data_IF_072927797798
#
_entry.id   IF_072927797798
#
_cell.length_a   1.000
_cell.length_b   1.000
_cell.length_c   1.000
_cell.angle_alpha   90.00
_cell.angle_beta   90.00
_cell.angle_gamma   90.00
#
_symmetry.space_group_name_H-M   'P 1'
#
loop_
_entity.id
_entity.type
_entity.pdbx_description
1 polymer ?
#
# COMPACT_ATOMS: atom_id res chain seq x y z
N UNK A 1 4.26 -41.93 14.17
CA UNK A 1 4.60 -40.13 13.65
C UNK A 1 3.47 -39.37 12.69
N UNK A 2 2.98 -38.21 12.42
CA UNK A 2 1.66 -38.07 11.86
C UNK A 2 2.26 -36.85 10.44
N UNK A 3 3.84 -37.02 10.72
CA UNK A 3 4.50 -36.61 9.16
C UNK A 3 4.10 -37.00 8.01
N UNK A 4 3.88 -37.87 7.90
CA UNK A 4 3.43 -38.71 6.23
C UNK A 4 2.18 -38.16 5.90
N UNK A 5 1.29 -37.43 6.87
CA UNK A 5 -0.30 -37.48 6.59
C UNK A 5 -0.17 -35.88 6.62
N UNK A 6 0.63 -35.53 6.56
CA UNK A 6 0.72 -33.57 6.51
C UNK A 6 0.43 -33.61 4.92
N UNK A 7 -0.06 -32.52 4.43
CA UNK A 7 -0.34 -31.70 3.33
C UNK A 7 1.14 -31.52 2.70
N UNK A 8 1.43 -31.54 1.41
CA UNK A 8 2.55 -30.64 0.88
C UNK A 8 2.62 -29.75 0.82
N UNK A 9 3.34 -29.25 0.50
CA UNK A 9 3.64 -27.94 0.83
C UNK A 9 2.70 -26.98 -0.42
N UNK A 10 2.43 -27.33 -1.37
CA UNK A 10 1.80 -26.93 -2.32
C UNK A 10 -0.12 -27.03 -1.96
N UNK A 11 -0.45 -27.71 -1.12
CA UNK A 11 -1.64 -27.57 -0.50
C UNK A 11 -1.67 -26.71 0.36
N UNK A 12 -1.43 -26.32 0.87
CA UNK A 12 -1.83 -25.20 2.12
C UNK A 12 -1.74 -23.70 1.73
N UNK A 13 -3.24 -23.52 2.00
CA UNK A 13 -3.06 -22.46 1.56
C UNK A 13 -2.23 -20.87 1.94
N UNK A 14 -1.44 -21.17 2.80
CA UNK A 14 -0.37 -19.85 2.95
C UNK A 14 0.48 -19.68 2.62
N UNK A 15 0.88 -20.94 1.77
CA UNK A 15 1.95 -21.04 0.45
C UNK A 15 1.47 -20.33 -0.54
N UNK A 16 0.09 -20.84 -1.53
CA UNK A 16 -0.74 -20.32 -2.71
C UNK A 16 -0.79 -18.78 -2.59
N UNK A 17 -0.88 -18.51 -0.92
CA UNK A 17 -1.30 -16.63 -0.72
C UNK A 17 0.35 -16.44 -1.15
N UNK A 18 1.14 -17.04 -0.20
CA UNK A 18 2.50 -16.54 -0.55
C UNK A 18 3.31 -16.08 -2.09
N UNK A 19 3.47 -17.40 -3.05
CA UNK A 19 3.28 -17.31 -4.36
C UNK A 19 2.87 -16.39 -4.73
N UNK A 20 1.36 -16.35 -5.01
CA UNK A 20 0.69 -15.67 -5.94
C UNK A 20 1.11 -14.09 -5.79
N UNK A 21 1.80 -13.98 -4.22
CA UNK A 21 1.88 -12.53 -4.30
C UNK A 21 2.94 -12.15 -4.57
N UNK A 22 4.26 -12.98 -4.53
CA UNK A 22 5.70 -13.42 -5.28
C UNK A 22 5.39 -13.14 -6.62
N UNK A 23 4.57 -13.43 -7.27
CA UNK A 23 4.38 -13.53 -8.35
C UNK A 23 3.76 -11.71 -8.95
N UNK A 24 2.85 -11.86 -8.15
CA UNK A 24 2.70 -10.42 -8.60
C UNK A 24 3.39 -9.37 -8.82
N UNK A 25 4.21 -9.28 -7.65
CA UNK A 25 5.42 -8.16 -7.32
C UNK A 25 6.55 -8.45 -8.35
N UNK A 26 6.78 -9.37 -8.91
CA UNK A 26 7.64 -9.90 -10.23
C UNK A 26 6.90 -8.67 -11.44
N UNK A 27 5.78 -9.16 -11.42
CA UNK A 27 4.83 -8.84 -12.57
C UNK A 27 4.99 -7.05 -13.13
N UNK A 28 4.76 -6.60 -11.50
CA UNK A 28 4.39 -5.27 -11.63
C UNK A 28 5.53 -4.30 -11.05
N UNK A 29 6.61 -5.29 -11.17
CA UNK A 29 8.28 -4.60 -10.77
C UNK A 29 8.85 -3.51 -12.28
N UNK A 30 8.52 -4.50 -12.91
CA UNK A 30 9.09 -2.81 -14.17
C UNK A 30 8.24 -1.56 -13.77
N UNK A 31 7.14 -1.84 -13.85
CA UNK A 31 5.92 -1.00 -13.66
C UNK A 31 6.11 0.01 -12.64
N UNK A 32 6.85 -0.64 -11.40
CA UNK A 32 6.78 0.39 -9.94
C UNK A 32 8.11 1.13 -10.08
N UNK A 33 8.78 0.15 -10.53
CA UNK A 33 10.55 0.89 -10.98
C UNK A 33 10.57 1.97 -11.61
N UNK A 34 9.98 1.93 -12.73
CA UNK A 34 9.82 2.76 -13.80
C UNK A 34 9.18 3.70 -12.97
N UNK A 35 7.99 4.00 -12.53
CA UNK A 35 7.38 5.27 -11.63
C UNK A 35 8.12 5.79 -10.36
N UNK A 36 9.12 4.89 -9.56
CA UNK A 36 9.84 5.07 -8.41
C UNK A 36 9.17 4.29 -7.64
N UNK A 37 8.33 3.87 -7.21
CA UNK A 37 7.31 3.53 -6.60
C UNK A 37 7.26 2.12 -5.90
N UNK A 38 7.01 1.97 -4.45
CA UNK A 38 7.12 0.93 -3.74
C UNK A 38 5.77 0.19 -4.47
N UNK A 39 4.94 -1.24 -3.79
CA UNK A 39 3.92 -2.10 -4.25
C UNK A 39 3.15 -0.95 -3.60
N UNK A 40 3.22 -0.90 -2.25
CA UNK A 40 2.23 -0.17 -0.92
C UNK A 40 1.67 1.13 -1.52
N UNK A 41 2.96 1.89 -1.94
CA UNK A 41 2.54 3.42 -2.85
C UNK A 41 1.81 3.41 -3.76
N UNK A 42 2.39 2.29 -4.71
CA UNK A 42 1.36 2.22 -5.88
C UNK A 42 -0.15 2.05 -5.17
N UNK A 43 -1.01 1.14 -4.08
CA UNK A 43 -2.01 0.67 -3.04
C UNK A 43 -2.46 2.29 -3.27
N UNK A 44 -2.26 3.27 -2.53
CA UNK A 44 -2.20 3.67 -1.74
C UNK A 44 -2.77 5.21 -3.18
N UNK A 45 -2.08 5.47 -4.17
CA UNK A 45 -2.30 6.26 -5.41
C UNK A 45 -4.20 5.24 -5.81
N UNK A 46 -4.09 3.98 -5.60
CA UNK A 46 -5.14 3.81 -6.64
C UNK A 46 -6.34 3.84 -4.99
N UNK A 47 -6.01 3.87 -3.64
CA UNK A 47 -7.27 4.65 -3.39
C UNK A 47 -7.15 5.46 -3.13
N UNK A 48 -6.66 6.69 -3.45
CA UNK A 48 -6.61 8.11 -3.71
C UNK A 48 -7.48 8.18 -5.04
N UNK A 49 -7.24 7.39 -6.09
CA UNK A 49 -7.92 7.68 -7.48
C UNK A 49 -9.25 7.16 -7.58
N UNK A 50 -9.41 6.32 -6.31
CA UNK A 50 -11.07 6.00 -5.99
C UNK A 50 -11.66 7.18 -5.28
N UNK A 51 -11.28 7.64 -4.17
CA UNK A 51 -11.61 8.53 -3.50
C UNK A 51 -10.75 9.43 -2.85
N UNK A 52 -10.53 10.67 -3.67
CA UNK A 52 -9.03 11.41 -2.90
C UNK A 52 -9.96 12.26 -1.52
N UNK A 53 -8.79 13.26 -1.31
CA UNK A 53 -9.08 13.49 0.17
C UNK A 53 -9.03 12.99 1.07
N UNK A 54 -8.23 11.79 1.44
CA UNK A 54 -8.52 10.46 2.45
C UNK A 54 -7.96 11.31 3.65
N UNK A 55 -8.01 10.80 4.98
CA UNK A 55 -7.27 10.89 6.09
C UNK A 55 -6.17 9.67 5.88
N UNK A 56 -5.15 9.73 6.51
CA UNK A 56 -4.28 9.26 7.02
C UNK A 56 -4.63 7.66 7.76
N UNK A 57 -5.66 7.65 8.34
CA UNK A 57 -6.17 6.67 9.48
C UNK A 57 -7.33 6.33 8.19
N UNK A 58 -7.52 6.98 7.10
CA UNK A 58 -8.68 6.05 6.38
C UNK A 58 -8.06 5.21 4.95
N UNK A 59 -6.80 5.95 5.07
CA UNK A 59 -6.06 5.16 3.92
C UNK A 59 -5.63 3.64 4.87
N UNK A 60 -4.91 3.99 5.98
CA UNK A 60 -4.43 2.92 6.85
C UNK A 60 -5.39 1.97 6.85
N UNK A 61 -7.01 2.03 7.27
CA UNK A 61 -8.39 1.38 7.18
C UNK A 61 -7.99 0.47 6.33
N UNK A 62 -8.07 1.18 5.03
CA UNK A 62 -8.22 0.22 3.62
C UNK A 62 -6.97 -0.46 3.08
N UNK A 63 -5.99 -0.36 3.49
CA UNK A 63 -5.12 -0.91 3.08
C UNK A 63 -4.19 -2.19 4.30
N UNK A 64 -4.68 -2.02 5.29
CA UNK A 64 -4.34 -2.94 6.40
C UNK A 64 -2.60 -2.14 6.63
N UNK A 65 -2.50 -1.42 6.62
CA UNK A 65 -1.63 -0.47 7.13
C UNK A 65 -1.71 -0.08 8.61
N UNK A 66 -0.38 -0.01 9.27
CA UNK A 66 -0.84 0.40 10.53
C UNK A 66 -0.06 2.25 10.40
N UNK A 67 -0.77 3.54 11.04
CA UNK A 67 -0.34 4.37 11.06
C UNK A 67 1.68 4.72 10.53
N UNK A 68 2.29 4.30 11.58
CA UNK A 68 3.77 3.88 11.75
C UNK A 68 4.19 3.58 10.35
N UNK A 69 4.12 2.64 10.08
CA UNK A 69 4.27 2.76 8.66
C UNK A 69 3.77 3.45 7.45
N UNK A 70 2.38 3.87 7.57
CA UNK A 70 2.38 4.66 6.25
C UNK A 70 2.53 6.05 6.10
N UNK A 71 3.08 6.63 7.26
CA UNK A 71 3.03 7.62 7.46
C UNK A 71 4.74 8.19 6.95
N UNK A 72 5.95 7.61 7.31
CA UNK A 72 7.12 7.55 6.28
C UNK A 72 6.71 7.36 4.49
N UNK A 73 5.94 6.31 4.37
CA UNK A 73 5.83 6.20 2.75
C UNK A 73 4.93 7.36 2.09
N UNK A 74 4.63 8.17 2.93
CA UNK A 74 3.41 8.96 2.22
C UNK A 74 4.46 10.62 2.35
N UNK A 75 5.29 10.68 2.70
CA UNK A 75 5.93 11.90 3.00
C UNK A 75 7.08 11.52 1.73
N UNK A 76 7.61 10.34 1.62
CA UNK A 76 8.04 10.00 0.41
C UNK A 76 7.20 10.59 -0.59
N UNK A 77 6.53 10.01 -0.79
CA UNK A 77 5.01 10.13 -2.13
C UNK A 77 5.16 11.58 -1.71
N UNK A 78 4.88 12.83 -0.81
CA UNK A 78 4.68 13.91 -1.18
C UNK A 78 6.15 14.46 -1.62
N UNK A 79 7.92 14.03 -1.23
CA UNK A 79 8.47 14.47 -1.78
C UNK A 79 8.75 13.99 -3.51
N UNK A 80 8.61 13.31 -3.65
CA UNK A 80 8.54 12.88 -5.13
C UNK A 80 7.36 13.35 -5.77
N UNK A 81 6.66 14.07 -5.17
CA UNK A 81 5.16 15.28 -5.52
C UNK A 81 4.50 14.10 -6.52
N UNK A 82 3.96 13.51 -5.94
CA UNK A 82 2.90 12.12 -6.40
C UNK A 82 1.76 12.90 -5.68
N UNK A 83 1.75 13.47 -4.17
CA UNK A 83 0.36 13.89 -3.06
C UNK A 83 0.74 14.92 -2.65
N UNK A 84 -0.14 15.48 -1.44
CA UNK A 84 0.12 16.58 -0.74
C UNK A 84 -0.58 16.04 0.63
N UNK A 85 0.04 16.56 1.65
CA UNK A 85 -0.05 16.48 2.66
C UNK A 85 -0.72 17.87 3.78
N UNK A 86 -2.58 17.57 4.40
CA UNK A 86 -2.55 18.93 4.58
C UNK A 86 -2.81 18.50 6.29
N UNK A 87 -2.97 19.00 6.77
CA UNK A 87 -3.86 18.95 8.45
C UNK A 87 -5.11 19.68 7.81
N UNK A 88 -6.08 18.48 8.20
CA UNK A 88 -7.60 18.78 8.54
C UNK A 88 -8.05 20.19 9.31
N UNK A 89 -8.57 21.04 8.23
CA UNK A 89 -8.83 22.29 8.66
C UNK A 89 -9.97 22.48 10.40
N UNK A 90 -10.97 21.16 10.20
CA UNK A 90 -11.92 20.40 11.24
C UNK A 90 -11.09 20.16 12.51
N UNK A 91 -9.99 19.23 11.89
CA UNK A 91 -9.69 18.40 13.24
C UNK A 91 -8.08 18.00 12.54
N UNK A 92 -7.70 18.88 13.73
CA UNK A 92 -6.01 19.25 13.51
C UNK A 92 -5.06 18.21 13.95
N UNK A 93 -5.62 17.00 14.29
CA UNK A 93 -5.22 15.85 14.88
C UNK A 93 -5.00 15.00 13.17
N UNK A 94 -5.90 15.37 12.47
CA UNK A 94 -5.81 14.56 11.41
C UNK A 94 -5.40 15.31 10.21
N UNK A 95 -4.77 13.96 9.18
CA UNK A 95 -3.82 14.43 7.95
C UNK A 95 -4.67 13.87 7.50
N UNK A 96 -5.10 14.78 6.04
CA UNK A 96 -5.55 14.61 4.64
C UNK A 96 -4.32 14.54 3.82
N UNK A 97 -4.73 13.59 2.65
CA UNK A 97 -3.65 13.07 1.79
C UNK A 97 -4.65 13.65 0.24
N UNK A 98 -3.90 14.30 -0.45
CA UNK A 98 -4.65 14.46 -1.58
C UNK A 98 -3.78 14.04 -3.12
N UNK A 99 -3.91 13.46 -4.27
CA UNK A 99 -2.99 13.71 -5.30
C UNK A 99 -2.71 15.02 -5.89
N UNK A 100 -1.45 14.70 -6.55
CA UNK A 100 -1.24 15.92 -7.45
C UNK A 100 -1.41 15.86 -8.81
N UNK A 101 -1.36 16.87 -9.62
CA UNK A 101 -1.13 16.46 -11.05
C UNK A 101 -0.28 15.44 -11.73
N UNK A 102 0.76 15.10 -10.81
CA UNK A 102 2.01 14.06 -11.58
C UNK A 102 1.36 12.80 -11.33
N UNK A 103 0.13 12.49 -10.03
CA UNK A 103 -0.03 10.79 -9.92
C UNK A 103 -1.20 10.71 -11.07
#
# INVERSE_FOLDING_TARGET
>A
MAAEKLPKLEDYLCFAVYSTNLALHRLLKPLLDEAGLTYPQFLVLIALYEQDHQTVGGISDKLFLDSSTLTPLLKRMEAMGYVVRQRDPVDERQVRIRLTPRA
#
